data_IF_098009590127
#
_entry.id   IF_098009590127
#
_cell.length_a   1.000
_cell.length_b   1.000
_cell.length_c   1.000
_cell.angle_alpha   90.00
_cell.angle_beta   90.00
_cell.angle_gamma   90.00
#
_symmetry.space_group_name_H-M   'P 1'
#
loop_
_entity.id
_entity.type
_entity.pdbx_description
1 polymer ?
#
# COMPACT_ATOMS: atom_id res chain seq x y z
N UNK A 1 -14.56 -20.47 15.11
CA UNK A 1 -13.14 -21.32 15.55
C UNK A 1 -12.52 -22.05 14.72
N UNK A 2 -13.01 -23.45 14.43
CA UNK A 2 -12.62 -24.10 14.10
C UNK A 2 -12.21 -24.29 12.52
N UNK A 3 -12.79 -23.53 12.00
CA UNK A 3 -13.14 -23.44 10.39
C UNK A 3 -11.65 -22.96 9.62
N UNK A 4 -11.59 -21.92 10.49
CA UNK A 4 -10.23 -20.90 10.02
C UNK A 4 -8.99 -21.67 10.17
N UNK A 5 -8.87 -22.10 11.21
CA UNK A 5 -7.75 -22.99 11.57
C UNK A 5 -7.93 -24.34 10.76
N UNK A 6 -8.55 -24.72 9.58
CA UNK A 6 -8.74 -26.31 8.94
C UNK A 6 -8.29 -25.34 7.45
N UNK A 7 -9.01 -24.16 7.35
CA UNK A 7 -8.43 -23.20 5.98
C UNK A 7 -6.70 -23.29 6.07
N UNK A 8 -6.24 -22.64 7.15
CA UNK A 8 -5.20 -22.53 6.90
C UNK A 8 -3.76 -23.43 7.16
N UNK A 9 -4.75 -24.45 7.93
CA UNK A 9 -3.61 -25.91 7.79
C UNK A 9 -3.65 -26.63 6.13
N UNK A 10 -5.03 -26.49 5.66
CA UNK A 10 -4.65 -26.58 4.37
C UNK A 10 -3.87 -26.33 3.34
N UNK A 11 -3.98 -24.96 3.56
CA UNK A 11 -2.92 -23.74 2.88
C UNK A 11 -1.70 -24.14 2.82
N UNK A 12 -1.34 -24.60 4.14
CA UNK A 12 -0.25 -25.34 4.61
C UNK A 12 0.46 -26.73 3.91
N UNK A 13 -0.69 -27.55 4.38
CA UNK A 13 -0.15 -28.96 3.20
C UNK A 13 -0.05 -28.81 2.19
N UNK A 14 -0.68 -27.18 1.57
CA UNK A 14 -1.17 -27.33 -0.61
C UNK A 14 0.74 -26.72 -0.54
N UNK A 15 0.93 -25.63 0.49
CA UNK A 15 2.43 -24.89 0.26
C UNK A 15 3.21 -26.09 0.38
N UNK A 16 3.55 -26.98 1.44
CA UNK A 16 4.55 -28.22 1.26
C UNK A 16 4.37 -29.01 0.15
N UNK A 17 3.86 -29.36 -0.39
CA UNK A 17 3.28 -30.34 -1.68
C UNK A 17 3.53 -29.64 -2.98
N UNK A 18 3.43 -28.10 -3.30
CA UNK A 18 3.81 -27.49 -4.40
C UNK A 18 5.38 -27.38 -4.10
N UNK A 19 5.71 -27.95 -5.75
CA UNK A 19 7.14 -28.19 -6.53
C UNK A 19 7.34 -26.43 -7.07
N UNK A 20 6.68 -25.67 -6.74
CA UNK A 20 7.25 -24.45 -7.95
C UNK A 20 7.42 -23.71 -6.65
N UNK A 21 7.36 -21.94 -7.17
CA UNK A 21 8.23 -20.89 -7.08
C UNK A 21 6.61 -20.33 -6.74
N UNK A 22 6.17 -20.41 -5.37
CA UNK A 22 5.25 -19.60 -4.32
C UNK A 22 5.52 -18.30 -4.11
N UNK A 23 4.65 -17.30 -4.59
CA UNK A 23 4.57 -16.23 -4.36
C UNK A 23 3.33 -15.45 -3.62
N UNK A 24 3.33 -15.37 -2.19
CA UNK A 24 1.92 -14.58 -1.59
C UNK A 24 2.21 -13.66 -1.16
N UNK A 25 1.31 -12.61 -0.62
CA UNK A 25 1.38 -11.37 -0.61
C UNK A 25 0.36 -11.09 -0.07
N UNK A 26 0.63 -10.41 1.46
CA UNK A 26 -0.57 -10.01 2.55
C UNK A 26 -0.92 -9.27 3.03
N UNK A 27 -1.55 -8.00 3.43
CA UNK A 27 -1.56 -7.22 4.59
C UNK A 27 -1.90 -7.25 5.31
N UNK A 28 -2.33 -8.74 6.16
CA UNK A 28 -2.91 -9.12 7.74
C UNK A 28 -2.15 -10.05 8.10
N UNK A 29 -0.48 -10.23 8.06
CA UNK A 29 0.68 -10.35 8.94
C UNK A 29 0.23 -11.37 10.37
N UNK A 30 0.17 -10.16 10.86
CA UNK A 30 -0.51 -10.26 12.17
C UNK A 30 -1.61 -11.09 12.69
N UNK A 31 -2.47 -11.61 11.76
CA UNK A 31 -3.34 -12.74 11.72
C UNK A 31 -3.21 -13.90 11.31
N UNK A 32 -2.39 -14.39 10.38
CA UNK A 32 -1.56 -15.36 10.44
C UNK A 32 -1.12 -16.29 11.46
N UNK A 33 -1.12 -17.76 11.20
CA UNK A 33 -0.52 -18.53 12.28
C UNK A 33 0.98 -18.24 12.20
N UNK A 34 1.55 -18.19 13.07
CA UNK A 34 2.97 -18.46 13.38
C UNK A 34 3.51 -19.25 12.43
N UNK A 35 3.01 -20.54 12.50
CA UNK A 35 3.67 -21.61 11.74
C UNK A 35 3.69 -21.30 10.51
N UNK A 36 2.98 -20.33 10.10
CA UNK A 36 2.92 -20.05 8.56
C UNK A 36 4.37 -19.80 7.95
N UNK A 37 4.88 -18.75 8.84
CA UNK A 37 6.09 -17.97 8.12
C UNK A 37 7.49 -18.89 8.37
N UNK A 38 7.58 -19.89 9.03
CA UNK A 38 8.18 -21.19 9.06
C UNK A 38 8.17 -21.91 8.00
N UNK A 39 7.35 -21.83 6.85
CA UNK A 39 6.81 -22.57 5.93
C UNK A 39 7.66 -22.02 4.64
N UNK A 40 8.08 -20.22 4.86
CA UNK A 40 8.31 -19.58 3.60
C UNK A 40 9.99 -19.57 3.76
N UNK A 41 10.48 -19.70 3.08
CA UNK A 41 11.95 -19.43 2.56
C UNK A 41 12.65 -18.02 3.10
N UNK A 42 11.81 -17.13 2.44
CA UNK A 42 11.62 -16.00 3.01
C UNK A 42 10.81 -14.91 2.93
N UNK A 43 10.59 -14.05 3.79
CA UNK A 43 9.71 -13.23 4.51
C UNK A 43 10.01 -11.68 3.93
N UNK A 44 9.32 -11.04 2.56
CA UNK A 44 9.90 -9.60 2.82
C UNK A 44 8.44 -8.55 3.23
N UNK A 45 9.13 -7.33 3.98
CA UNK A 45 8.49 -6.57 4.52
C UNK A 45 8.85 -5.27 4.04
N UNK A 46 7.35 -4.65 3.78
CA UNK A 46 7.58 -3.24 3.23
C UNK A 46 7.30 -2.36 4.14
N UNK A 47 7.79 -1.68 5.16
CA UNK A 47 7.54 -0.38 5.56
C UNK A 47 7.26 1.07 5.23
N UNK A 48 6.90 1.52 5.47
CA UNK A 48 6.14 2.65 5.64
C UNK A 48 7.52 3.40 4.77
N UNK A 49 7.65 4.29 3.67
CA UNK A 49 9.07 5.40 3.07
C UNK A 49 9.50 6.38 4.24
N UNK A 50 10.89 6.03 4.24
CA UNK A 50 11.78 6.93 5.20
C UNK A 50 11.54 8.64 4.08
N UNK A 51 11.81 9.59 5.22
CA UNK A 51 11.75 10.39 4.58
C UNK A 51 12.73 11.15 3.40
N UNK A 52 13.87 10.36 3.68
CA UNK A 52 14.69 10.82 2.76
C UNK A 52 14.27 10.08 1.05
N UNK A 53 13.94 8.84 1.35
CA UNK A 53 13.36 8.04 0.15
C UNK A 53 12.06 8.83 -0.63
N UNK A 54 11.22 9.39 0.33
CA UNK A 54 10.03 10.47 -0.44
C UNK A 54 10.43 11.31 -0.93
N UNK A 55 11.24 11.61 -0.08
CA UNK A 55 11.82 13.04 -0.99
C UNK A 55 12.86 12.66 -2.21
N UNK A 56 13.51 11.54 -2.56
CA UNK A 56 13.96 11.24 -3.70
C UNK A 56 12.54 11.03 -4.88
N UNK A 57 11.55 10.28 -4.39
CA UNK A 57 10.37 9.82 -5.03
C UNK A 57 10.17 11.24 -6.08
N UNK A 58 9.68 12.21 -4.79
CA UNK A 58 9.06 13.41 -5.41
C UNK A 58 9.99 14.60 -6.31
N UNK A 59 11.29 13.95 -5.71
CA UNK A 59 12.19 14.67 -7.15
C UNK A 59 12.08 14.09 -8.37
N UNK A 60 12.14 12.99 -8.30
CA UNK A 60 11.72 11.91 -9.68
C UNK A 60 10.48 12.27 -9.97
N UNK A 61 9.30 12.68 -9.42
CA UNK A 61 8.04 12.29 -10.05
C UNK A 61 8.17 14.54 -10.63
N UNK A 62 8.76 15.59 -9.78
CA UNK A 62 8.57 16.64 -10.50
C UNK A 62 9.39 16.66 -11.39
N UNK A 63 11.04 16.10 -11.69
CA UNK A 63 11.48 15.88 -12.90
C UNK A 63 10.94 15.04 -14.24
N UNK A 64 9.96 14.07 -13.97
CA UNK A 64 9.08 13.96 -15.23
C UNK A 64 7.98 14.43 -15.30
N UNK A 65 7.45 15.52 -14.76
CA UNK A 65 6.78 16.47 -15.23
C UNK A 65 7.62 18.02 -15.54
N UNK A 66 8.58 17.73 -15.87
CA UNK A 66 9.57 18.93 -16.08
C UNK A 66 9.29 19.83 -14.51
N UNK A 67 8.97 20.14 -13.57
CA UNK A 67 9.24 20.87 -12.39
C UNK A 67 10.16 21.05 -11.81
N UNK A 68 11.08 21.95 -11.65
CA UNK A 68 12.10 22.13 -10.80
C UNK A 68 12.03 22.46 -8.84
N UNK A 69 12.30 21.01 -8.77
CA UNK A 69 11.81 20.29 -7.26
C UNK A 69 13.69 20.28 -6.44
N UNK A 70 14.27 21.58 -6.04
CA UNK A 70 15.10 21.83 -5.20
C UNK A 70 15.51 20.51 -4.10
N UNK A 71 16.69 19.74 -3.73
CA UNK A 71 16.75 18.64 -2.48
C UNK A 71 15.92 19.50 -1.24
N UNK A 72 16.04 20.88 -0.77
CA UNK A 72 15.81 21.36 0.21
C UNK A 72 14.19 21.29 0.71
N UNK A 73 13.55 21.52 -0.77
CA UNK A 73 12.28 21.67 -0.77
C UNK A 73 11.50 20.41 -1.38
N UNK A 74 12.42 19.72 -1.50
CA UNK A 74 11.80 18.20 -1.57
C UNK A 74 11.97 17.21 -0.59
N UNK A 75 12.74 17.79 0.49
CA UNK A 75 12.63 17.15 2.05
C UNK A 75 12.06 17.47 2.92
N UNK A 76 11.63 18.68 2.94
CA UNK A 76 10.69 19.44 3.36
C UNK A 76 9.34 19.00 2.82
N UNK A 77 8.67 18.86 1.84
CA UNK A 77 7.89 18.38 1.67
C UNK A 77 7.37 16.98 1.86
N UNK A 78 8.49 16.24 1.67
CA UNK A 78 8.35 14.82 2.14
C UNK A 78 8.27 14.80 3.69
N UNK A 79 8.65 15.60 4.47
CA UNK A 79 8.23 15.95 5.79
C UNK A 79 6.79 15.79 6.41
N UNK A 80 6.51 16.91 5.57
CA UNK A 80 4.68 16.96 5.48
C UNK A 80 3.89 16.15 4.82
N UNK A 81 4.40 15.04 3.58
CA UNK A 81 3.63 13.96 3.07
C UNK A 81 3.90 12.66 3.73
N UNK A 82 3.53 12.82 5.24
CA UNK A 82 3.88 11.70 5.92
C UNK A 82 2.62 10.98 5.25
N UNK A 83 2.67 9.57 5.18
CA UNK A 83 2.24 8.49 4.95
C UNK A 83 2.33 8.21 3.01
N UNK A 84 3.27 9.03 2.26
CA UNK A 84 3.02 9.32 1.14
C UNK A 84 3.28 7.83 0.58
N UNK A 85 2.67 6.64 -0.19
CA UNK A 85 3.23 5.35 -0.36
C UNK A 85 3.65 5.28 -2.01
N UNK A 86 4.82 4.48 -2.33
CA UNK A 86 4.43 4.41 -4.37
C UNK A 86 2.85 4.51 -4.97
N UNK A 87 1.98 3.75 -4.06
CA UNK A 87 0.89 3.50 -4.86
C UNK A 87 0.17 4.64 -5.14
N UNK A 88 -0.02 5.86 -3.99
CA UNK A 88 -0.10 6.96 -4.27
C UNK A 88 0.31 7.96 -5.45
N UNK A 89 1.61 7.52 -6.30
CA UNK A 89 2.43 8.19 -6.76
C UNK A 89 1.78 7.19 -8.26
N UNK A 90 1.94 6.18 -8.51
CA UNK A 90 1.50 5.60 -9.00
C UNK A 90 -0.27 6.08 -9.72
N UNK A 91 -1.17 6.43 -8.88
CA UNK A 91 -2.88 6.84 -8.86
C UNK A 91 -2.41 8.73 -9.46
N UNK A 92 -1.28 8.85 -9.18
CA UNK A 92 -1.18 10.48 -9.46
C UNK A 92 -0.57 10.09 -11.27
N UNK A 93 0.65 9.68 -11.23
CA UNK A 93 0.88 9.20 -12.32
C UNK A 93 -0.19 8.69 -13.97
N UNK A 94 -1.00 8.20 -13.14
CA UNK A 94 -2.34 7.64 -13.93
C UNK A 94 -3.17 8.82 -14.28
N UNK A 95 -3.87 9.78 -13.25
CA UNK A 95 -4.99 11.08 -13.15
C UNK A 95 -4.08 11.90 -14.28
N UNK A 96 -2.85 12.21 -13.73
CA UNK A 96 -2.25 13.53 -14.95
C UNK A 96 -1.09 12.81 -15.86
N UNK A 97 -2.01 11.37 -16.77
CA UNK A 97 -1.52 11.50 -17.57
C UNK A 97 -1.81 12.08 -19.01
N UNK A 98 -2.83 12.70 -18.76
CA UNK A 98 -3.51 13.74 -20.17
C UNK A 98 -3.51 14.85 -19.78
N UNK A 99 -3.35 15.56 -18.34
CA UNK A 99 -3.69 16.59 -17.79
C UNK A 99 -2.21 16.85 -17.37
N UNK A 100 -1.63 18.30 -17.65
CA UNK A 100 0.40 18.69 -17.51
C UNK A 100 -0.03 18.74 -16.01
N UNK A 101 0.91 18.94 -15.27
CA UNK A 101 1.42 19.46 -13.85
C UNK A 101 2.27 20.40 -14.09
N UNK A 102 1.84 21.96 -13.79
CA UNK A 102 2.75 22.97 -14.29
C UNK A 102 3.62 23.69 -13.12
N UNK A 103 3.37 23.23 -12.24
CA UNK A 103 4.07 23.62 -10.53
C UNK A 103 4.30 22.35 -9.89
N UNK A 104 5.41 23.27 -8.55
CA UNK A 104 5.67 22.04 -7.68
C UNK A 104 4.42 21.95 -6.41
N UNK A 105 3.95 23.46 -6.82
CA UNK A 105 2.81 23.73 -5.49
C UNK A 105 1.26 22.54 -5.84
N UNK A 106 0.98 22.77 -6.92
CA UNK A 106 -0.20 21.61 -7.61
C UNK A 106 0.19 20.05 -8.00
N UNK A 107 1.60 19.99 -8.05
CA UNK A 107 1.91 18.72 -7.33
C UNK A 107 1.73 17.83 -6.02
N UNK A 108 2.22 19.07 -5.25
CA UNK A 108 2.09 18.71 -3.64
C UNK A 108 0.61 18.72 -3.10
N UNK A 109 -0.31 19.23 -3.70
CA UNK A 109 -1.65 19.59 -3.17
C UNK A 109 -2.66 18.45 -3.91
N UNK A 110 -2.01 17.88 -4.80
CA UNK A 110 -2.55 16.47 -5.90
C UNK A 110 -2.03 15.25 -4.64
N UNK A 111 -0.72 15.72 -4.55
CA UNK A 111 -0.54 14.31 -3.69
C UNK A 111 -0.98 14.58 -2.40
N UNK A 112 -1.19 15.48 -1.70
CA UNK A 112 -2.41 15.42 -0.06
C UNK A 112 -3.59 15.32 -0.48
N UNK A 113 -4.04 15.38 -1.24
CA UNK A 113 -5.89 14.90 -1.66
C UNK A 113 -5.42 13.35 -1.82
N UNK A 114 -4.63 12.99 -2.32
CA UNK A 114 -4.68 11.83 -2.39
C UNK A 114 -4.21 10.62 -1.30
N UNK A 115 -3.64 11.40 -0.58
CA UNK A 115 -3.16 10.68 0.87
C UNK A 115 -4.14 11.05 1.65
N UNK A 116 -5.09 11.61 1.86
CA UNK A 116 -6.16 12.07 2.48
C UNK A 116 -7.70 11.41 1.47
N UNK A 117 -7.57 11.16 0.68
CA UNK A 117 -8.69 9.97 -0.04
C UNK A 117 -8.77 8.69 0.32
N UNK A 118 -7.27 8.41 0.75
CA UNK A 118 -6.30 6.86 0.72
C UNK A 118 -6.84 6.45 2.52
N UNK A 119 -6.84 7.84 3.14
CA UNK A 119 -6.81 7.73 4.87
C UNK A 119 -8.50 7.74 5.02
N UNK A 120 -9.42 8.21 4.55
CA UNK A 120 -10.56 7.90 4.55
C UNK A 120 -11.41 6.90 3.85
N UNK A 121 -11.08 6.68 3.15
CA UNK A 121 -10.99 5.07 2.53
C UNK A 121 -11.02 3.50 3.71
N UNK A 122 -9.85 3.65 4.60
CA UNK A 122 -9.59 2.90 5.31
C UNK A 122 -9.94 2.96 6.53
N UNK A 123 -10.67 3.87 6.95
CA UNK A 123 -11.76 3.69 8.26
C UNK A 123 -13.54 3.26 7.51
N UNK A 124 -13.65 2.83 6.48
CA UNK A 124 -14.71 1.79 6.21
C UNK A 124 -13.79 0.61 5.77
N UNK A 125 -13.95 -0.55 6.93
CA UNK A 125 -13.52 -1.64 6.64
C UNK A 125 -13.76 -2.75 5.34
N UNK A 126 -12.70 -2.90 4.25
CA UNK A 126 -12.99 -3.19 2.70
C UNK A 126 -13.05 -4.73 3.57
N UNK A 127 -14.06 -5.49 4.04
CA UNK A 127 -14.46 -6.73 4.18
C UNK A 127 -15.97 -6.85 3.78
N UNK A 128 -15.83 -8.56 3.25
CA UNK A 128 -17.07 -9.34 2.97
C UNK A 128 -17.97 -9.45 4.48
N UNK A 129 -18.51 -8.05 5.02
CA UNK A 129 -19.23 -8.11 5.88
C UNK A 129 -20.89 -8.24 5.19
N UNK A 130 -21.38 -9.07 5.03
CA UNK A 130 -22.56 -9.43 4.86
C UNK A 130 -23.21 -9.58 6.25
N UNK A 131 -24.01 -8.57 6.46
CA UNK A 131 -25.18 -8.30 7.90
C UNK A 131 -26.01 -9.71 7.32
N UNK A 132 -25.86 -10.86 8.23
CA UNK A 132 -27.09 -12.04 8.00
C UNK A 132 -27.86 -11.43 8.75
N UNK A 133 -29.01 -10.88 8.30
CA UNK A 133 -30.19 -10.58 9.05
C UNK A 133 -30.81 -11.63 8.81
N UNK A 134 -31.03 -12.38 9.84
CA UNK A 134 -31.74 -13.27 10.22
C UNK A 134 -33.29 -12.70 10.71
N UNK A 135 -34.32 -12.92 9.70
CA UNK A 135 -35.60 -13.01 10.08
C UNK A 135 -35.58 -14.08 10.53
N UNK A 136 -36.11 -14.24 11.89
CA UNK A 136 -36.77 -15.30 12.15
C UNK A 136 -38.56 -14.59 12.48
N UNK A 137 -38.89 -16.08 11.35
CA UNK A 137 -40.52 -16.25 11.80
C UNK A 137 -40.88 -17.14 12.70
#
# INVERSE_FOLDING_TARGET
YSWEVSMVNELLQQMERFTGILIMATNLRDRLDPAVFRRFDWELHFASLRVEKRAILLRRLAKAYGVALEERDAQRAAEELEGLVPADLAVFQRRHRQHGIDTVQELLQELKVLIAQRHSSTQRPVGFTAKATTICH
#
